data_IF_376409426976
#
_entry.id   IF_376409426976
#
_cell.length_a   1.000
_cell.length_b   1.000
_cell.length_c   1.000
_cell.angle_alpha   90.00
_cell.angle_beta   90.00
_cell.angle_gamma   90.00
#
_symmetry.space_group_name_H-M   'P 1'
#
loop_
_entity.id
_entity.type
_entity.pdbx_description
1 polymer ?
#
# COMPACT_ATOMS: atom_id res chain seq x y z
N UNK A 1 18.83 -18.80 -11.03
CA UNK A 1 17.44 -19.59 -10.22
C UNK A 1 16.66 -18.43 -10.16
N UNK A 2 15.43 -18.11 -10.65
CA UNK A 2 14.18 -17.31 -10.08
C UNK A 2 13.92 -17.70 -8.46
N UNK A 3 14.74 -16.97 -7.31
CA UNK A 3 14.27 -16.59 -6.40
C UNK A 3 12.80 -17.09 -6.32
N UNK A 4 12.76 -18.44 -5.04
CA UNK A 4 11.32 -18.55 -5.15
C UNK A 4 10.98 -17.85 -3.94
N UNK A 5 10.17 -17.00 -4.47
CA UNK A 5 9.21 -16.23 -3.21
C UNK A 5 8.42 -17.27 -2.46
N UNK A 6 8.84 -17.63 -0.95
CA UNK A 6 8.32 -18.21 -0.05
C UNK A 6 6.90 -17.45 0.48
N UNK A 7 5.51 -18.64 -0.34
CA UNK A 7 4.44 -17.73 0.45
C UNK A 7 4.33 -18.14 1.90
N UNK A 8 4.34 -17.07 2.60
CA UNK A 8 4.07 -16.90 4.21
C UNK A 8 2.75 -16.86 4.72
N UNK A 9 2.85 -18.85 5.58
CA UNK A 9 1.75 -18.77 5.94
C UNK A 9 1.49 -18.61 7.57
N UNK A 10 1.51 -16.84 7.62
CA UNK A 10 1.39 -16.80 9.26
C UNK A 10 0.17 -15.66 8.47
N UNK A 11 -1.21 -15.61 9.14
CA UNK A 11 -2.59 -14.77 9.08
C UNK A 11 -2.38 -13.14 9.90
N UNK A 12 -1.69 -13.86 11.48
CA UNK A 12 -1.18 -12.73 12.29
C UNK A 12 -0.36 -11.43 11.47
N UNK A 13 0.61 -11.96 10.94
CA UNK A 13 1.44 -11.45 10.72
C UNK A 13 1.34 -10.70 9.01
N UNK A 14 0.77 -11.18 8.55
CA UNK A 14 -0.10 -11.10 6.92
C UNK A 14 -1.12 -9.61 7.39
N UNK A 15 -2.19 -9.98 8.19
CA UNK A 15 -2.86 -8.98 8.73
C UNK A 15 -2.11 -7.19 9.23
N UNK A 16 -1.17 -8.04 9.95
CA UNK A 16 -0.20 -6.64 10.86
C UNK A 16 0.37 -5.84 9.65
N UNK A 17 0.99 -6.38 8.30
CA UNK A 17 1.89 -5.92 7.55
C UNK A 17 0.82 -5.37 6.17
N UNK A 18 -0.64 -6.02 6.30
CA UNK A 18 -1.31 -5.43 5.35
C UNK A 18 -2.18 -4.02 6.08
N UNK A 19 -2.53 -4.20 7.40
CA UNK A 19 -2.85 -2.94 7.94
C UNK A 19 -1.93 -1.72 8.04
N UNK A 20 -0.58 -2.19 7.94
CA UNK A 20 0.48 -1.13 7.71
C UNK A 20 0.40 -0.56 6.75
N UNK A 21 0.59 -1.20 5.51
CA UNK A 21 0.42 -0.67 4.18
C UNK A 21 -1.05 -0.01 4.04
N UNK A 22 -2.03 -0.06 4.69
CA UNK A 22 -3.09 0.42 4.33
C UNK A 22 -2.91 1.80 5.38
N UNK A 23 -2.50 1.78 6.67
CA UNK A 23 -2.07 3.23 7.28
C UNK A 23 -1.08 3.97 6.53
N UNK A 24 -0.03 3.62 5.84
CA UNK A 24 0.98 4.14 4.84
C UNK A 24 0.22 4.52 4.04
N UNK A 25 -0.72 4.48 3.30
CA UNK A 25 -1.31 4.90 2.10
C UNK A 25 -2.29 6.01 2.46
N UNK A 26 -3.18 5.68 3.80
CA UNK A 26 -4.18 6.91 4.24
C UNK A 26 -3.39 7.93 4.84
N UNK A 27 -1.75 7.67 5.79
CA UNK A 27 -1.06 9.09 5.58
C UNK A 27 -0.72 9.68 4.48
N UNK A 28 -0.17 8.91 3.28
CA UNK A 28 0.45 9.86 2.13
C UNK A 28 -0.77 10.27 1.60
N UNK A 29 -1.73 10.17 1.36
CA UNK A 29 -3.65 10.71 0.83
C UNK A 29 -3.46 11.37 1.54
N UNK A 30 -3.53 11.66 3.20
CA UNK A 30 -3.88 12.58 3.70
C UNK A 30 -2.53 13.66 3.42
N UNK A 31 -1.32 13.64 3.28
CA UNK A 31 -0.59 14.35 2.60
C UNK A 31 -0.54 15.25 1.90
N UNK A 32 -1.50 14.43 0.50
CA UNK A 32 -1.49 14.61 -0.51
C UNK A 32 -2.49 16.14 -0.84
N UNK A 33 -3.85 15.56 0.16
CA UNK A 33 -5.20 16.27 0.37
C UNK A 33 -4.75 17.90 1.04
N UNK A 34 -3.57 17.93 1.70
CA UNK A 34 -2.68 19.33 2.39
C UNK A 34 -2.41 20.10 1.14
N UNK A 35 -1.53 19.01 0.30
CA UNK A 35 -0.48 19.83 -0.73
C UNK A 35 -1.94 20.44 -2.12
N UNK A 36 -2.56 19.24 -1.57
CA UNK A 36 -4.02 19.97 -2.95
C UNK A 36 -5.14 21.18 -2.44
N UNK A 37 -5.01 20.69 -0.99
CA UNK A 37 -5.90 21.94 -0.36
C UNK A 37 -5.17 23.73 -0.75
N UNK A 38 -3.45 23.33 -0.24
CA UNK A 38 -2.71 24.90 -0.71
C UNK A 38 -3.24 25.33 -2.08
N UNK A 39 -2.66 24.38 -3.23
CA UNK A 39 -2.64 24.90 -3.91
C UNK A 39 -4.40 25.05 -4.60
N UNK A 40 -5.39 24.59 -4.30
CA UNK A 40 -6.72 25.43 -4.85
C UNK A 40 -7.22 26.39 -4.22
N UNK A 41 -6.70 27.19 -3.14
CA UNK A 41 -6.61 28.81 -3.05
C UNK A 41 -6.71 29.30 -4.39
N UNK A 42 -5.87 28.55 -5.40
CA UNK A 42 -6.03 29.10 -6.82
C UNK A 42 -6.56 28.82 -7.98
N UNK A 43 -7.33 27.31 -7.65
CA UNK A 43 -8.37 26.81 -8.87
C UNK A 43 -9.16 25.97 -7.56
N UNK A 44 -10.82 26.28 -8.21
CA UNK A 44 -12.15 25.54 -7.88
C UNK A 44 -11.72 23.58 -8.41
N UNK A 45 -11.39 22.99 -7.93
CA UNK A 45 -11.51 21.97 -8.22
C UNK A 45 -11.87 20.97 -7.01
N UNK A 46 -12.65 20.02 -7.33
CA UNK A 46 -12.87 19.12 -6.42
C UNK A 46 -12.09 17.88 -6.08
N UNK A 47 -11.93 17.60 -4.40
CA UNK A 47 -10.63 16.11 -4.36
C UNK A 47 -11.26 15.95 -3.63
N UNK A 48 -11.43 14.51 -3.43
CA UNK A 48 -11.88 14.00 -2.27
C UNK A 48 -11.34 12.28 -1.89
N UNK A 49 -9.96 12.82 -1.01
CA UNK A 49 -9.55 11.35 -0.91
C UNK A 49 -10.32 10.32 -0.26
N UNK A 50 -10.80 8.96 -0.58
CA UNK A 50 -11.63 7.99 0.69
C UNK A 50 -10.08 7.65 1.72
N UNK A 51 -11.17 7.63 3.00
CA UNK A 51 -10.29 6.64 3.92
C UNK A 51 -10.42 5.20 3.92
N UNK A 52 -9.23 4.55 3.52
CA UNK A 52 -8.94 3.22 2.73
C UNK A 52 -9.05 2.09 4.53
N UNK A 53 -9.97 0.86 3.77
CA UNK A 53 -9.79 -0.13 5.21
C UNK A 53 -9.52 -1.39 4.49
N UNK A 54 -8.97 -1.79 5.48
CA UNK A 54 -8.48 -3.39 5.08
C UNK A 54 -9.61 -4.08 5.06
N UNK A 55 -10.23 -4.91 3.75
CA UNK A 55 -10.62 -6.13 3.17
C UNK A 55 -10.43 -7.24 3.37
N UNK A 56 -9.40 -7.76 3.12
CA UNK A 56 -8.52 -9.22 3.28
C UNK A 56 -7.44 -9.09 2.41
N UNK A 57 -6.85 -9.87 2.87
CA UNK A 57 -4.85 -10.09 2.69
C UNK A 57 -5.17 -11.07 0.92
N UNK A 58 -4.34 -10.85 0.13
CA UNK A 58 -4.84 -11.62 -1.27
C UNK A 58 -3.39 -12.31 -0.92
N UNK A 59 -2.34 -12.23 -0.62
CA UNK A 59 -1.22 -12.84 0.05
C UNK A 59 -0.02 -11.98 0.56
N UNK A 60 0.91 -13.09 1.19
CA UNK A 60 1.68 -12.63 1.72
C UNK A 60 3.09 -13.04 1.57
N UNK A 61 4.23 -12.84 0.68
CA UNK A 61 5.53 -13.68 0.41
C UNK A 61 6.45 -13.30 1.09
N UNK A 62 7.57 -13.93 0.94
CA UNK A 62 8.95 -12.95 1.59
C UNK A 62 9.43 -13.89 -0.27
N UNK A 63 10.97 -11.92 0.14
CA UNK A 63 11.81 -11.89 -1.12
C UNK A 63 12.97 -12.13 -0.87
N UNK A 64 13.60 -12.15 0.55
CA UNK A 64 14.61 -12.26 1.35
C UNK A 64 14.69 -12.63 2.71
N UNK A 65 15.94 -13.80 2.65
CA UNK A 65 16.11 -14.14 4.20
C UNK A 65 17.51 -13.80 5.12
N UNK A 66 18.24 -12.30 3.92
CA UNK A 66 19.38 -12.18 4.53
C UNK A 66 19.18 -10.69 4.94
N UNK A 67 19.82 -10.73 5.71
CA UNK A 67 20.05 -9.03 6.76
C UNK A 67 19.04 -8.27 7.07
N UNK A 68 18.09 -7.60 5.60
CA UNK A 68 16.72 -7.44 5.58
C UNK A 68 15.70 -8.05 5.05
N UNK A 69 15.03 -8.63 5.90
CA UNK A 69 13.77 -9.15 5.86
C UNK A 69 12.82 -8.67 4.88
N UNK A 70 12.55 -8.76 3.67
CA UNK A 70 11.74 -8.06 2.35
C UNK A 70 10.29 -9.09 2.91
N UNK A 71 8.76 -8.49 2.56
CA UNK A 71 8.33 -9.13 2.06
C UNK A 71 7.13 -8.20 1.59
N UNK A 72 5.86 -9.29 0.51
CA UNK A 72 5.40 -8.60 -0.15
C UNK A 72 3.95 -8.96 -0.08
N UNK A 73 3.44 -7.67 0.15
CA UNK A 73 1.92 -7.93 0.91
C UNK A 73 1.12 -7.52 -0.17
N UNK A 74 0.22 -8.42 -0.93
CA UNK A 74 -0.99 -7.92 -1.34
C UNK A 74 -2.32 -7.65 -0.63
N UNK A 75 -3.45 -6.95 -0.69
CA UNK A 75 -4.15 -6.74 -0.43
C UNK A 75 -5.02 -6.15 -0.88
N UNK A 76 -6.75 -6.20 -0.43
CA UNK A 76 -8.05 -5.41 -1.16
C UNK A 76 -8.56 -4.79 0.09
N UNK A 77 -9.38 -3.63 -0.95
CA UNK A 77 -9.52 -2.55 0.37
C UNK A 77 -10.83 -1.53 0.39
N UNK A 78 -11.58 -1.48 1.10
CA UNK A 78 -12.49 -0.49 1.12
C UNK A 78 -12.93 0.78 0.95
N UNK A 79 -13.53 1.69 0.62
CA UNK A 79 -14.41 1.57 -0.50
C UNK A 79 -14.14 0.58 -1.88
N UNK A 80 -14.70 0.30 -2.43
CA UNK A 80 -14.27 -0.08 -3.95
C UNK A 80 -13.73 -1.20 -4.10
N UNK A 81 -13.06 -2.46 -3.27
CA UNK A 81 -12.63 -3.43 -3.88
C UNK A 81 -10.89 -3.23 -4.25
N UNK A 82 -10.19 -1.71 -4.16
CA UNK A 82 -9.06 -1.41 -4.60
C UNK A 82 -7.88 -2.58 -4.00
N UNK A 83 -7.28 -3.11 -5.23
CA UNK A 83 -6.11 -3.72 -4.52
C UNK A 83 -4.78 -3.52 -5.10
N UNK A 84 -3.77 -3.72 -3.72
CA UNK A 84 -2.43 -2.73 -4.07
C UNK A 84 -1.72 -4.11 -3.38
N UNK A 85 -0.13 -3.96 -3.91
CA UNK A 85 0.60 -4.61 -3.30
C UNK A 85 1.77 -3.40 -3.25
N UNK A 86 2.08 -3.63 -2.10
CA UNK A 86 3.40 -3.20 -1.42
C UNK A 86 4.85 -3.86 -1.01
N UNK A 87 6.26 -3.56 -1.13
CA UNK A 87 7.17 -4.06 -0.07
C UNK A 87 7.16 -3.56 1.37
N UNK A 88 7.43 -4.71 2.18
CA UNK A 88 7.68 -4.14 3.67
C UNK A 88 8.74 -4.45 3.60
N UNK A 89 10.04 -3.56 4.68
CA UNK A 89 11.21 -3.99 4.78
C UNK A 89 11.05 -4.04 6.48
N UNK A 90 11.63 -5.47 6.84
CA UNK A 90 11.69 -5.24 8.29
C UNK A 90 13.37 -5.13 8.27
N UNK A 91 13.85 -4.01 9.37
CA UNK A 91 14.70 -3.82 9.67
C UNK A 91 15.02 -4.10 11.17
N UNK A 92 15.95 -3.99 11.53
CA UNK A 92 16.16 -4.82 12.93
C UNK A 92 15.40 -3.75 14.00
N UNK A 93 14.83 -2.84 14.04
CA UNK A 93 13.67 -1.96 14.72
C UNK A 93 12.87 -1.94 14.54
N UNK A 94 12.26 -1.76 13.57
CA UNK A 94 11.19 -1.01 12.55
C UNK A 94 11.00 -2.13 11.33
N UNK A 95 9.32 -2.11 10.91
CA UNK A 95 9.09 -2.20 10.02
C UNK A 95 8.67 -0.89 8.84
N UNK A 96 9.00 -0.98 7.63
CA UNK A 96 9.03 -0.28 6.94
C UNK A 96 8.50 -0.14 5.82
N UNK A 97 6.96 0.53 5.07
CA UNK A 97 6.38 0.26 4.06
C UNK A 97 7.61 1.00 2.58
N UNK A 98 7.88 0.51 1.94
CA UNK A 98 8.88 0.67 1.20
C UNK A 98 7.88 1.46 0.16
N UNK A 99 8.63 2.63 -0.52
CA UNK A 99 7.47 3.96 -0.94
C UNK A 99 6.65 3.62 -2.12
N UNK A 100 7.19 2.39 -2.89
CA UNK A 100 6.67 1.91 -3.98
C UNK A 100 5.63 1.10 -3.74
N UNK A 101 4.40 1.67 -3.28
CA UNK A 101 2.95 0.65 -3.30
C UNK A 101 2.41 1.01 -4.85
N UNK A 102 2.15 -0.28 -4.94
CA UNK A 102 1.77 -0.59 -7.06
C UNK A 102 0.52 -0.97 -6.27
N UNK A 103 -0.60 -0.48 -7.84
CA UNK A 103 -1.73 -0.59 -7.26
C UNK A 103 -1.84 -1.65 -8.45
N UNK A 104 -2.34 -2.97 -8.09
CA UNK A 104 -2.99 -4.47 -8.75
C UNK A 104 -4.01 -4.54 -9.61
N UNK A 105 -5.25 -3.58 -9.15
CA UNK A 105 -6.05 -3.68 -10.12
C UNK A 105 -6.59 -2.55 -10.55
N UNK A 106 -6.47 -2.44 -11.94
CA UNK A 106 -7.21 -0.96 -12.95
C UNK A 106 -9.06 -1.00 -12.04
N UNK A 107 -8.93 -0.61 -12.01
CA UNK A 107 -10.81 0.31 -11.66
C UNK A 107 -11.13 0.65 -13.41
N UNK A 108 -12.04 -0.01 -14.16
CA UNK A 108 -12.64 0.22 -15.43
C UNK A 108 -13.10 1.41 -15.16
N UNK A 109 -12.75 2.82 -16.10
CA UNK A 109 -12.95 3.90 -16.14
C UNK A 109 -12.46 5.12 -14.96
N UNK A 110 -11.93 4.46 -14.03
CA UNK A 110 -11.22 5.83 -12.97
C UNK A 110 -9.31 5.07 -12.97
N UNK A 111 -9.27 5.63 -13.71
CA UNK A 111 -7.76 5.05 -14.09
C UNK A 111 -6.79 6.48 -14.50
N UNK A 112 -6.83 7.00 -12.66
CA UNK A 112 -6.09 8.38 -13.02
C UNK A 112 -4.68 8.08 -11.65
N UNK A 113 -3.62 7.35 -12.11
CA UNK A 113 -2.04 7.47 -11.03
C UNK A 113 -2.45 8.00 -9.99
N UNK A 114 -2.58 6.52 -8.73
CA UNK A 114 -1.42 7.29 -7.57
C UNK A 114 0.01 6.50 -7.99
N UNK A 115 0.57 7.58 -9.14
CA UNK A 115 2.12 7.38 -8.87
C UNK A 115 2.36 8.33 -7.69
N UNK A 116 3.00 7.44 -6.12
CA UNK A 116 3.54 8.50 -5.26
C UNK A 116 4.90 8.65 -5.91
N UNK A 117 4.99 10.22 -6.21
CA UNK A 117 6.83 10.79 -6.03
C UNK A 117 7.80 10.15 -4.62
#
# INVERSE_FOLDING_TARGET
>A
TCNDNEEVEDPLLASFLANLVVETINAKLLEYKHAVRNLRSAKNLNFTCANLELIKVLYLRQKSELSDVEYVVALETYPSGAQFEATVVAETNEMLVDNAVSRLNHYNNESHCAIFP
#
